data_IF_155694786941
#
_entry.id   IF_155694786941
#
_cell.length_a   1.000
_cell.length_b   1.000
_cell.length_c   1.000
_cell.angle_alpha   90.00
_cell.angle_beta   90.00
_cell.angle_gamma   90.00
#
_symmetry.space_group_name_H-M   'P 1'
#
loop_
_entity.id
_entity.type
_entity.pdbx_description
1 polymer ?
#
# COMPACT_ATOMS: atom_id res chain seq x y z
N UNK A 1 3.00 -11.31 59.71
CA UNK A 1 1.59 -11.46 60.03
C UNK A 1 1.18 -10.10 60.11
N UNK A 2 0.23 -10.09 59.15
CA UNK A 2 -0.89 -8.66 58.76
C UNK A 2 -0.14 -7.32 58.45
N UNK A 3 -0.33 -6.80 57.66
CA UNK A 3 -1.14 -6.28 56.50
C UNK A 3 -1.43 -5.08 57.21
N UNK A 4 -1.80 -4.03 56.44
CA UNK A 4 -3.03 -3.26 56.51
C UNK A 4 -2.32 -2.00 55.18
N UNK A 5 -2.52 -2.13 54.32
CA UNK A 5 -4.18 -1.31 53.61
C UNK A 5 -4.55 0.02 53.73
N UNK A 6 -3.87 0.87 52.61
CA UNK A 6 -4.49 1.97 52.38
C UNK A 6 -4.66 2.33 51.19
N UNK A 7 -6.12 2.60 50.60
CA UNK A 7 -6.72 2.72 49.23
C UNK A 7 -6.57 3.80 48.31
N UNK A 8 -6.57 3.77 46.82
CA UNK A 8 -7.30 4.62 45.70
C UNK A 8 -6.92 6.14 45.63
N UNK A 9 -5.92 5.93 44.46
CA UNK A 9 -6.16 7.38 43.48
C UNK A 9 -6.64 6.59 42.27
N UNK A 10 -7.73 6.62 41.59
CA UNK A 10 -8.60 6.22 40.38
C UNK A 10 -8.18 7.31 39.32
N UNK A 11 -6.61 7.55 39.19
CA UNK A 11 -6.71 8.05 37.42
C UNK A 11 -7.80 7.46 36.20
N UNK A 12 -8.60 8.02 36.03
CA UNK A 12 -8.93 7.77 34.62
C UNK A 12 -8.54 7.44 33.47
N UNK A 13 -7.85 6.68 33.10
CA UNK A 13 -7.12 6.63 32.05
C UNK A 13 -8.48 7.15 30.79
N UNK A 14 -8.67 8.09 29.85
CA UNK A 14 -9.46 8.01 28.93
C UNK A 14 -9.34 6.93 27.91
N UNK A 15 -10.51 6.47 27.63
CA UNK A 15 -10.73 5.53 27.04
C UNK A 15 -10.97 6.64 25.57
N UNK A 16 -10.57 5.94 24.52
CA UNK A 16 -10.30 6.36 23.24
C UNK A 16 -10.19 5.50 22.42
N UNK A 17 -9.93 4.50 21.89
CA UNK A 17 -10.33 5.01 19.62
C UNK A 17 -10.60 2.99 19.62
N UNK A 18 -11.83 2.93 18.96
CA UNK A 18 -12.23 1.92 18.57
C UNK A 18 -11.74 0.53 17.76
N UNK A 19 -10.83 -0.27 19.41
CA UNK A 19 -10.22 -1.14 18.49
C UNK A 19 -11.18 -2.22 17.94
N UNK A 20 -11.02 -2.34 16.76
CA UNK A 20 -12.62 -3.94 16.42
C UNK A 20 -11.61 -4.95 16.90
N UNK A 21 -11.91 -5.89 17.94
CA UNK A 21 -11.37 -7.07 18.14
C UNK A 21 -11.91 -8.22 17.35
N UNK A 22 -13.13 -8.08 16.13
CA UNK A 22 -13.17 -8.85 15.24
C UNK A 22 -12.10 -9.07 14.42
N UNK A 23 -11.90 -7.85 13.76
CA UNK A 23 -10.94 -7.60 12.58
C UNK A 23 -9.78 -8.00 13.15
N UNK A 24 -9.32 -7.61 14.40
CA UNK A 24 -7.85 -8.24 15.02
C UNK A 24 -8.08 -10.03 14.77
N UNK A 25 -8.59 -10.30 15.53
CA UNK A 25 -8.58 -12.14 15.67
C UNK A 25 -8.74 -12.55 13.85
N UNK A 26 -9.61 -11.82 13.01
CA UNK A 26 -9.47 -12.59 12.06
C UNK A 26 -7.68 -12.44 11.27
N UNK A 27 -7.26 -11.34 11.89
CA UNK A 27 -5.76 -11.32 11.35
C UNK A 27 -4.77 -12.07 12.17
N UNK A 28 -5.32 -12.41 13.20
CA UNK A 28 -4.59 -13.71 13.75
C UNK A 28 -4.49 -14.90 13.46
N UNK A 29 -6.16 -14.81 13.32
CA UNK A 29 -6.69 -16.67 12.35
C UNK A 29 -5.50 -16.90 10.90
N UNK A 30 -5.51 -15.60 9.81
CA UNK A 30 -4.76 -15.26 8.56
C UNK A 30 -3.49 -16.19 8.84
N UNK A 31 -3.10 -15.62 9.58
CA UNK A 31 -1.36 -15.88 10.54
C UNK A 31 -1.25 -17.08 11.39
N UNK A 32 -2.17 -17.82 11.77
CA UNK A 32 -2.16 -19.05 12.44
C UNK A 32 -1.96 -20.46 11.83
N UNK A 33 -2.47 -20.51 10.15
CA UNK A 33 -2.34 -21.34 9.52
C UNK A 33 -0.73 -21.89 8.71
N UNK A 34 -0.58 -20.50 8.31
CA UNK A 34 0.66 -20.15 8.15
C UNK A 34 1.83 -19.96 8.91
N UNK A 35 3.35 -20.28 9.10
CA UNK A 35 3.88 -19.91 9.85
C UNK A 35 4.06 -18.24 10.03
N UNK A 36 3.28 -17.78 9.97
CA UNK A 36 3.32 -16.08 10.26
C UNK A 36 3.98 -15.59 11.64
N UNK A 37 4.83 -15.03 11.92
CA UNK A 37 5.77 -14.86 12.66
C UNK A 37 5.06 -13.41 13.67
N UNK A 38 5.40 -12.89 15.01
CA UNK A 38 4.61 -12.32 15.37
C UNK A 38 4.82 -10.64 14.75
N UNK A 39 5.96 -10.51 13.64
CA UNK A 39 6.28 -9.51 12.58
C UNK A 39 5.05 -8.79 12.00
N UNK A 40 5.03 -10.09 11.34
CA UNK A 40 3.82 -10.03 10.29
C UNK A 40 2.62 -9.22 10.32
N UNK A 41 2.23 -10.35 12.01
CA UNK A 41 0.59 -9.79 12.53
C UNK A 41 1.03 -8.20 13.04
N UNK A 42 2.10 -7.89 13.59
CA UNK A 42 2.06 -6.52 13.67
C UNK A 42 1.65 -5.26 12.86
N UNK A 43 2.99 -5.94 11.62
CA UNK A 43 2.88 -5.19 10.27
C UNK A 43 1.63 -5.01 9.81
N UNK A 44 0.67 -6.37 10.23
CA UNK A 44 -0.79 -5.61 9.18
C UNK A 44 -1.96 -5.05 9.99
N UNK A 45 -1.75 -5.45 11.62
CA UNK A 45 -2.32 -4.20 12.61
C UNK A 45 -2.11 -3.04 12.28
N UNK A 46 -0.71 -2.57 12.23
CA UNK A 46 -0.02 -1.51 11.84
C UNK A 46 -0.73 -1.04 10.30
N UNK A 47 -0.66 -1.61 9.91
CA UNK A 47 -1.09 -1.04 8.30
C UNK A 47 -2.87 -0.85 8.27
N UNK A 48 -3.55 -1.44 9.12
CA UNK A 48 -4.88 -0.59 9.79
C UNK A 48 -5.30 0.59 10.15
N UNK A 49 -4.49 0.38 11.78
CA UNK A 49 -4.71 1.01 12.17
C UNK A 49 -3.32 2.33 12.26
N UNK A 50 -2.10 2.55 11.77
CA UNK A 50 -1.72 3.59 11.27
C UNK A 50 -0.32 3.46 12.69
N UNK A 51 -0.95 2.64 14.01
CA UNK A 51 -0.19 2.35 14.97
C UNK A 51 -0.42 1.32 15.39
N UNK A 52 0.60 0.62 16.62
CA UNK A 52 -0.08 -0.44 17.43
C UNK A 52 -0.92 -0.19 19.08
N UNK A 53 -1.99 -0.04 18.88
CA UNK A 53 -2.94 0.31 19.96
C UNK A 53 -2.43 -0.64 20.92
N UNK A 54 -1.96 -0.69 22.47
CA UNK A 54 -2.25 -1.42 23.85
C UNK A 54 -3.64 -2.23 23.69
N UNK A 55 -4.65 -2.06 23.51
CA UNK A 55 -5.42 -2.81 23.31
C UNK A 55 -5.20 -4.27 22.24
N UNK A 56 -4.70 -4.03 21.25
CA UNK A 56 -4.50 -4.64 20.22
C UNK A 56 -3.49 -5.69 19.89
N UNK A 57 -2.39 -4.78 20.82
CA UNK A 57 -1.00 -5.45 21.69
C UNK A 57 -1.61 -6.73 22.99
N UNK A 58 -2.52 -6.44 23.66
CA UNK A 58 -3.67 -7.36 24.25
C UNK A 58 -3.77 -8.42 23.97
N UNK A 59 -4.72 -8.38 22.68
CA UNK A 59 -5.22 -9.14 22.15
C UNK A 59 -4.18 -10.50 21.88
N UNK A 60 -3.24 -9.93 20.77
CA UNK A 60 -2.15 -10.65 19.68
C UNK A 60 -1.39 -11.07 21.09
N UNK A 61 -1.38 -11.00 22.05
CA UNK A 61 -0.17 -11.07 23.38
C UNK A 61 -0.98 -12.96 23.86
N UNK A 62 -2.31 -12.72 24.27
CA UNK A 62 -3.70 -13.23 24.54
C UNK A 62 -3.88 -14.23 23.98
N UNK A 63 -3.76 -14.17 22.65
CA UNK A 63 -4.21 -15.59 21.18
C UNK A 63 -2.97 -15.85 20.79
N UNK A 64 -1.99 -15.28 21.15
CA UNK A 64 -0.97 -15.80 20.32
C UNK A 64 0.29 -16.53 21.45
N UNK A 65 -0.41 -17.07 22.64
CA UNK A 65 0.18 -17.46 23.91
C UNK A 65 1.97 -17.18 24.10
N UNK A 66 1.88 -15.51 24.12
CA UNK A 66 3.18 -14.83 24.36
C UNK A 66 3.35 -14.18 25.36
N UNK A 67 4.13 -13.68 26.26
CA UNK A 67 3.98 -12.83 27.40
C UNK A 67 3.86 -11.45 26.19
N UNK A 68 3.06 -10.36 27.27
CA UNK A 68 2.92 -9.02 26.71
C UNK A 68 4.19 -8.48 26.56
N UNK A 69 5.12 -8.51 27.27
CA UNK A 69 6.48 -7.96 27.28
C UNK A 69 7.23 -8.93 26.04
N UNK A 70 7.22 -9.68 25.65
CA UNK A 70 7.93 -10.30 24.53
C UNK A 70 6.79 -9.39 23.43
N UNK A 71 5.72 -9.42 22.94
CA UNK A 71 4.96 -8.45 22.45
C UNK A 71 5.31 -7.15 22.20
N UNK A 72 5.65 -6.19 23.52
CA UNK A 72 6.34 -4.79 23.32
C UNK A 72 7.67 -5.41 23.15
N UNK A 73 8.32 -6.42 23.62
CA UNK A 73 9.82 -6.36 23.01
C UNK A 73 9.86 -6.25 21.63
N UNK A 74 9.25 -6.56 21.09
CA UNK A 74 9.00 -7.05 19.44
C UNK A 74 8.56 -5.81 18.98
N UNK A 75 7.55 -5.12 19.11
CA UNK A 75 7.15 -3.58 18.75
C UNK A 75 8.15 -2.49 19.24
N UNK A 76 8.82 -3.03 20.27
CA UNK A 76 10.09 -1.34 20.44
C UNK A 76 10.97 -1.79 19.85
N UNK A 77 11.85 -3.38 19.44
CA UNK A 77 12.76 -3.22 19.02
C UNK A 77 12.73 -2.67 17.39
N UNK A 78 12.26 -3.04 16.68
CA UNK A 78 11.68 -2.80 15.23
C UNK A 78 11.49 -0.84 14.65
N UNK A 79 11.97 -0.34 14.51
CA UNK A 79 11.53 0.99 14.58
C UNK A 79 10.57 1.48 13.25
N UNK A 80 10.65 0.41 12.60
CA UNK A 80 9.23 0.06 12.02
C UNK A 80 7.55 0.92 12.44
N UNK A 81 8.02 -0.08 13.29
CA UNK A 81 6.91 0.25 14.18
C UNK A 81 6.48 0.99 15.24
N UNK A 82 5.52 2.03 15.40
CA UNK A 82 4.99 2.57 15.97
C UNK A 82 3.62 2.52 17.14
N UNK A 83 4.33 2.80 18.36
CA UNK A 83 3.18 2.78 19.61
C UNK A 83 2.46 4.12 19.96
N UNK A 84 2.88 4.86 19.26
CA UNK A 84 1.84 6.11 19.04
C UNK A 84 1.19 6.37 17.42
N UNK A 85 -0.14 7.07 18.11
CA UNK A 85 -0.83 7.52 16.64
C UNK A 85 0.11 8.11 15.56
N UNK A 86 0.27 7.84 14.27
CA UNK A 86 0.76 8.64 13.58
C UNK A 86 -0.44 9.51 12.68
N UNK A 87 0.33 10.29 12.27
CA UNK A 87 -1.01 10.90 11.01
C UNK A 87 -0.22 10.23 9.71
N UNK A 88 -1.67 10.92 8.41
CA UNK A 88 -1.78 9.87 7.52
C UNK A 88 -0.76 10.08 6.61
N UNK A 89 0.23 10.42 6.75
CA UNK A 89 1.90 10.54 5.83
C UNK A 89 2.80 10.87 6.20
N UNK A 90 3.78 10.18 6.54
CA UNK A 90 4.71 9.54 7.15
C UNK A 90 5.92 10.12 6.33
N UNK A 91 6.68 10.92 6.98
CA UNK A 91 7.50 12.01 6.22
C UNK A 91 8.76 11.52 7.02
N UNK A 92 10.13 10.62 5.89
CA UNK A 92 11.38 10.13 6.73
C UNK A 92 12.59 10.56 5.91
N UNK A 93 12.88 11.30 6.62
CA UNK A 93 14.53 11.71 6.39
C UNK A 93 15.82 11.04 6.41
N UNK A 94 16.65 10.79 5.33
CA UNK A 94 17.74 10.24 5.89
C UNK A 94 18.95 10.93 5.98
N UNK A 95 19.09 10.96 7.34
CA UNK A 95 20.34 11.20 8.01
C UNK A 95 21.36 10.32 8.05
N UNK A 96 21.88 9.48 7.11
CA UNK A 96 23.32 8.90 6.79
C UNK A 96 24.22 9.59 6.40
N UNK A 97 25.57 9.21 6.59
CA UNK A 97 27.02 9.93 6.31
C UNK A 97 26.85 10.77 4.30
N UNK A 98 26.92 9.64 3.98
CA UNK A 98 26.43 10.15 2.30
C UNK A 98 25.23 11.65 2.21
N UNK A 99 24.24 11.46 2.42
CA UNK A 99 23.11 12.07 2.79
C UNK A 99 23.27 13.35 3.70
N UNK A 100 24.13 13.20 4.62
CA UNK A 100 24.38 14.34 5.91
C UNK A 100 25.45 15.39 4.97
N UNK A 101 26.47 14.85 4.47
CA UNK A 101 27.44 15.00 3.75
C UNK A 101 27.13 16.19 2.80
N UNK A 102 25.55 15.45 1.88
CA UNK A 102 25.30 16.07 0.77
C UNK A 102 24.30 17.06 1.13
N UNK A 103 24.10 17.90 2.42
CA UNK A 103 23.16 18.42 3.23
C UNK A 103 21.42 18.19 3.64
N UNK A 104 21.78 17.08 3.70
CA UNK A 104 20.42 16.55 4.68
C UNK A 104 20.05 16.95 5.74
N UNK A 105 20.37 17.66 6.66
CA UNK A 105 20.19 18.51 7.90
C UNK A 105 19.45 19.80 7.48
N UNK A 106 20.00 20.40 6.36
CA UNK A 106 19.13 21.54 5.37
C UNK A 106 17.41 21.14 5.17
N UNK A 107 17.70 19.69 4.68
CA UNK A 107 16.13 19.28 4.17
C UNK A 107 15.62 19.04 5.79
N UNK A 108 16.14 18.45 6.86
CA UNK A 108 15.52 18.07 8.23
C UNK A 108 15.04 19.46 8.75
N UNK A 109 15.51 20.22 8.84
CA UNK A 109 15.03 21.94 9.35
C UNK A 109 14.08 22.50 8.25
N UNK A 110 14.07 22.27 7.18
CA UNK A 110 12.96 22.77 6.42
C UNK A 110 11.89 22.10 6.41
N UNK A 111 11.66 20.78 6.75
CA UNK A 111 10.56 20.25 7.13
C UNK A 111 10.14 20.58 8.25
N UNK A 112 11.18 20.59 9.42
CA UNK A 112 10.34 20.84 10.30
C UNK A 112 10.15 22.39 10.53
N UNK A 113 10.30 23.75 9.78
CA UNK A 113 9.92 24.90 9.29
C UNK A 113 8.46 24.47 8.68
N UNK A 114 8.15 24.17 7.91
CA UNK A 114 6.73 23.74 7.08
C UNK A 114 6.31 22.84 7.64
N UNK A 115 6.33 22.01 8.25
CA UNK A 115 5.00 21.39 9.75
C UNK A 115 4.68 22.04 10.88
N UNK A 116 5.96 22.53 11.15
CA UNK A 116 5.97 23.17 12.36
C UNK A 116 6.41 22.07 13.97
N UNK A 117 6.99 21.05 13.20
CA UNK A 117 7.05 19.39 14.36
C UNK A 117 8.45 19.36 14.69
N UNK A 118 9.03 19.15 15.53
CA UNK A 118 10.42 17.90 15.63
C UNK A 118 10.40 16.76 14.66
N UNK A 119 11.25 15.99 14.58
CA UNK A 119 11.37 14.63 14.45
C UNK A 119 11.27 13.74 15.30
N UNK A 120 10.43 12.58 15.10
CA UNK A 120 9.23 12.29 16.15
C UNK A 120 8.25 12.99 16.67
N UNK A 121 7.43 13.62 15.84
CA UNK A 121 6.29 14.31 16.05
C UNK A 121 5.09 14.11 15.18
N UNK A 122 3.98 14.14 15.03
CA UNK A 122 3.06 14.08 14.90
C UNK A 122 2.36 15.41 15.03
N UNK A 123 1.92 15.98 13.48
CA UNK A 123 1.18 17.34 13.18
C UNK A 123 -0.29 17.72 14.20
N UNK A 124 -0.83 18.68 14.68
CA UNK A 124 -1.84 18.61 15.63
C UNK A 124 -3.21 18.06 14.70
N UNK A 125 -3.33 18.39 13.32
CA UNK A 125 -4.38 17.85 12.16
C UNK A 125 -3.97 16.20 12.04
N UNK A 126 -3.09 15.41 12.76
CA UNK A 126 -2.82 14.01 12.43
C UNK A 126 -2.96 13.99 10.97
N UNK A 127 -2.09 14.96 10.11
CA UNK A 127 -2.19 14.96 9.01
C UNK A 127 -0.46 14.24 8.43
N UNK A 128 0.48 14.76 8.71
CA UNK A 128 2.07 14.68 8.77
C UNK A 128 2.36 14.09 10.25
N UNK A 129 3.28 13.18 10.31
CA UNK A 129 4.69 12.50 10.99
C UNK A 129 5.75 12.65 10.43
N UNK A 130 6.53 13.75 11.12
CA UNK A 130 7.96 13.25 10.40
C UNK A 130 9.04 12.55 11.52
N UNK A 131 10.02 11.82 10.95
CA UNK A 131 10.80 10.87 11.52
C UNK A 131 12.02 11.03 10.52
N UNK A 132 12.91 10.80 11.42
CA UNK A 132 14.62 10.58 10.95
C UNK A 132 14.63 9.49 10.63
N UNK A 133 15.51 8.65 9.90
CA UNK A 133 16.17 7.91 9.94
C UNK A 133 17.92 7.87 9.67
N UNK A 134 18.86 7.09 10.28
CA UNK A 134 20.43 6.85 10.35
C UNK A 134 20.45 6.46 8.72
N UNK A 135 20.08 5.31 8.01
CA UNK A 135 20.34 5.05 7.08
C UNK A 135 19.48 4.44 6.29
N UNK A 136 19.10 4.59 5.04
CA UNK A 136 17.90 4.41 4.23
C UNK A 136 18.92 3.14 3.19
N UNK A 137 20.13 2.98 2.96
CA UNK A 137 20.79 2.04 2.03
C UNK A 137 20.86 2.97 0.70
N UNK A 138 20.13 3.73 0.14
CA UNK A 138 20.06 4.28 -1.15
C UNK A 138 21.23 5.70 -1.37
N UNK A 139 22.47 5.40 -1.17
CA UNK A 139 23.59 6.56 -1.20
C UNK A 139 23.84 6.87 -2.10
N UNK A 140 23.46 6.38 -3.56
CA UNK A 140 23.62 6.92 -4.85
C UNK A 140 22.55 8.07 -4.87
N UNK A 141 21.49 7.79 -4.40
CA UNK A 141 20.05 8.56 -4.42
C UNK A 141 20.25 10.19 -3.55
N UNK A 142 21.20 10.02 -2.32
CA UNK A 142 20.73 11.01 -1.66
C UNK A 142 21.00 12.38 -2.10
N UNK A 143 20.74 13.37 -1.53
CA UNK A 143 19.69 13.23 -0.20
C UNK A 143 18.37 12.36 -0.71
N UNK A 144 17.75 11.92 0.42
CA UNK A 144 16.85 11.22 -0.13
C UNK A 144 15.73 11.43 1.19
N UNK A 145 14.59 11.47 0.80
CA UNK A 145 13.35 11.95 1.78
C UNK A 145 12.60 10.57 1.06
N UNK A 146 11.85 10.06 2.17
CA UNK A 146 10.86 8.93 1.90
C UNK A 146 9.62 9.29 2.39
N UNK A 147 8.15 9.38 1.28
CA UNK A 147 6.87 9.93 2.09
C UNK A 147 6.15 9.06 1.63
N UNK A 148 5.27 8.44 2.62
CA UNK A 148 4.38 6.99 2.36
C UNK A 148 5.22 5.79 1.57
N UNK A 149 6.49 5.20 1.98
CA UNK A 149 7.05 4.30 1.37
C UNK A 149 7.66 5.04 0.04
N UNK A 150 7.37 5.92 -0.67
CA UNK A 150 7.94 6.31 -2.17
C UNK A 150 9.32 7.44 -2.20
N UNK A 151 10.12 6.72 -2.39
CA UNK A 151 11.81 7.48 -2.61
C UNK A 151 11.55 8.64 -3.25
N UNK A 152 12.02 9.58 -2.42
CA UNK A 152 12.65 10.77 -3.46
C UNK A 152 13.72 11.32 -3.20
N UNK A 153 14.80 11.52 -4.15
CA UNK A 153 15.67 11.56 -4.73
C UNK A 153 16.52 12.94 -5.36
N UNK A 154 17.66 13.51 -4.36
CA UNK A 154 18.69 14.48 -4.55
C UNK A 154 17.35 15.85 -4.38
N UNK A 155 16.62 15.35 -3.09
CA UNK A 155 15.64 16.61 -2.40
C UNK A 155 16.24 17.70 -2.32
N UNK A 156 16.16 19.03 -2.91
CA UNK A 156 16.80 20.27 -2.40
C UNK A 156 15.44 20.60 -1.53
N UNK A 157 15.77 21.72 -1.07
CA UNK A 157 15.02 22.78 0.18
C UNK A 157 13.50 23.46 -0.28
N UNK A 158 13.88 23.68 -1.84
CA UNK A 158 12.99 24.18 -2.55
C UNK A 158 11.44 23.20 -2.91
N UNK A 159 12.16 22.25 -2.69
CA UNK A 159 11.22 21.02 -3.17
C UNK A 159 10.36 20.99 -2.58
N UNK A 160 10.58 20.86 -0.77
CA UNK A 160 9.90 20.09 -0.33
C UNK A 160 8.66 20.50 -0.19
N UNK A 161 8.09 22.17 -0.21
CA UNK A 161 6.18 22.51 0.21
C UNK A 161 5.84 21.67 -0.93
N UNK A 162 6.38 21.04 -2.27
CA UNK A 162 5.92 20.70 -3.81
C UNK A 162 5.77 19.20 -3.21
N UNK A 163 6.21 18.40 -2.73
CA UNK A 163 6.58 17.54 -2.34
C UNK A 163 5.34 16.86 -1.00
N UNK A 164 5.09 17.77 -0.20
CA UNK A 164 3.84 17.68 1.02
C UNK A 164 2.55 18.39 0.10
N UNK A 165 2.92 19.00 -0.88
CA UNK A 165 1.84 19.41 -1.17
C UNK A 165 1.12 17.98 -2.29
N UNK A 166 1.73 17.60 -2.76
CA UNK A 166 2.01 16.01 -3.47
C UNK A 166 1.71 14.80 -2.51
N UNK A 167 2.35 14.75 -1.27
CA UNK A 167 1.49 14.01 -0.54
C UNK A 167 0.29 14.02 0.18
N UNK A 168 -0.46 15.36 0.43
CA UNK A 168 -1.80 15.63 0.76
C UNK A 168 -2.95 15.87 -0.45
N UNK A 169 -2.17 15.52 -1.88
CA UNK A 169 -3.19 14.83 -2.94
C UNK A 169 -3.23 13.24 -3.53
N UNK A 170 -1.92 12.84 -2.53
CA UNK A 170 -1.22 11.43 -3.04
C UNK A 170 -0.88 10.62 -3.85
N UNK A 171 0.13 9.94 -3.80
CA UNK A 171 1.16 9.41 -4.88
C UNK A 171 0.41 8.80 -5.60
N UNK A 172 -0.18 8.05 -5.40
CA UNK A 172 -1.24 7.15 -6.24
C UNK A 172 -1.88 7.62 -7.44
N UNK A 173 -1.99 8.91 -7.42
CA UNK A 173 -2.51 9.59 -8.68
C UNK A 173 -1.53 9.47 -9.59
N UNK A 174 -2.08 8.75 -10.51
CA UNK A 174 -1.32 8.53 -11.83
C UNK A 174 -1.84 9.71 -12.84
N UNK A 175 -0.73 10.79 -12.68
CA UNK A 175 -0.46 12.17 -14.14
C UNK A 175 -0.34 11.19 -15.31
N UNK A 176 -1.25 10.55 -16.40
CA UNK A 176 -1.08 10.36 -17.21
C UNK A 176 0.16 11.41 -18.40
N UNK A 177 1.15 11.18 -18.84
CA UNK A 177 1.77 11.83 -19.17
C UNK A 177 3.13 12.53 -18.94
N UNK A 178 3.22 12.82 -17.64
CA UNK A 178 4.43 13.07 -16.64
C UNK A 178 4.65 12.20 -15.75
N UNK A 179 4.43 11.17 -15.32
CA UNK A 179 4.83 10.18 -14.16
C UNK A 179 4.95 9.07 -15.09
N UNK A 180 6.49 8.85 -15.34
CA UNK A 180 7.20 7.47 -16.37
C UNK A 180 7.27 6.17 -15.92
N UNK A 181 6.37 6.31 -14.63
CA UNK A 181 5.78 4.71 -14.29
C UNK A 181 4.44 4.68 -14.85
N UNK A 182 3.89 5.39 -15.36
CA UNK A 182 2.74 4.84 -16.77
C UNK A 182 3.25 4.99 -18.33
N UNK A 183 3.01 4.07 -18.45
CA UNK A 183 3.51 4.34 -20.27
C UNK A 183 2.50 2.86 -21.00
N UNK A 184 1.80 3.19 -21.95
CA UNK A 184 1.50 2.32 -22.48
C UNK A 184 2.00 0.89 -22.81
N UNK A 185 1.05 -0.01 -22.49
CA UNK A 185 1.61 -1.63 -23.01
C UNK A 185 0.37 -1.72 -23.79
N UNK A 186 0.77 -2.40 -25.16
CA UNK A 186 -0.18 -3.52 -26.04
C UNK A 186 -0.30 -4.62 -25.58
N UNK A 187 -1.41 -5.42 -25.33
CA UNK A 187 -1.69 -7.06 -25.24
C UNK A 187 -1.76 -7.96 -25.92
N UNK A 188 -1.97 -9.13 -25.76
CA UNK A 188 -2.66 -10.20 -26.68
C UNK A 188 -3.12 -11.42 -25.47
N UNK A 189 -3.98 -11.94 -26.59
CA UNK A 189 -4.36 -13.41 -26.21
C UNK A 189 -3.23 -14.55 -25.68
N UNK A 190 -2.86 -14.86 -24.52
CA UNK A 190 -2.00 -16.15 -24.72
C UNK A 190 -2.63 -17.59 -25.51
N UNK A 191 -3.82 -17.64 -25.41
CA UNK A 191 -4.57 -19.00 -26.31
C UNK A 191 -4.44 -18.71 -27.72
N UNK A 192 -4.79 -17.37 -28.26
CA UNK A 192 -4.60 -17.27 -29.97
C UNK A 192 -3.63 -16.27 -30.60
N UNK A 193 -3.20 -15.58 -29.45
CA UNK A 193 -2.21 -14.51 -29.73
C UNK A 193 -2.54 -13.46 -30.40
N UNK A 194 -4.21 -13.20 -30.71
CA UNK A 194 -4.50 -11.83 -31.06
C UNK A 194 -4.44 -10.62 -30.23
N UNK A 195 -4.43 -9.85 -30.31
CA UNK A 195 -4.11 -7.95 -29.84
C UNK A 195 -5.76 -8.08 -29.09
N UNK A 196 -5.87 -7.79 -27.48
CA UNK A 196 -6.95 -7.13 -27.05
C UNK A 196 -6.79 -5.52 -27.87
N UNK A 197 -6.01 -4.75 -28.35
CA UNK A 197 -6.80 -3.35 -28.45
C UNK A 197 -7.43 -3.26 -29.17
N UNK A 198 -8.01 -2.48 -28.76
CA UNK A 198 -9.97 -1.45 -28.81
C UNK A 198 -8.95 -0.30 -29.61
N UNK A 199 -9.08 0.08 -30.87
CA UNK A 199 -8.85 1.14 -31.17
C UNK A 199 -10.26 2.34 -31.82
N UNK A 200 -10.92 1.76 -31.62
CA UNK A 200 -12.41 2.68 -31.51
C UNK A 200 -13.26 3.33 -30.18
N UNK A 201 -12.42 2.98 -29.44
CA UNK A 201 -13.16 3.24 -28.15
C UNK A 201 -11.41 3.22 -27.15
N UNK A 202 -11.39 4.77 -26.54
CA UNK A 202 -10.17 5.70 -25.78
C UNK A 202 -10.44 5.39 -24.72
N UNK A 203 -9.53 4.92 -23.44
CA UNK A 203 -9.49 4.99 -22.43
C UNK A 203 -7.94 5.76 -21.80
N UNK A 204 -8.72 6.97 -20.99
CA UNK A 204 -7.07 8.08 -20.56
C UNK A 204 -6.41 8.71 -21.83
N UNK A 205 -7.46 8.55 -22.97
CA UNK A 205 -6.57 9.02 -24.30
C UNK A 205 -5.91 8.12 -25.04
N UNK A 206 -6.01 7.13 -24.90
CA UNK A 206 -5.18 5.73 -25.44
C UNK A 206 -6.41 4.72 -26.14
N UNK A 207 -6.01 4.00 -26.78
CA UNK A 207 -6.38 2.54 -27.65
C UNK A 207 -7.01 1.66 -25.90
N UNK A 208 -8.25 1.48 -25.74
CA UNK A 208 -8.35 0.20 -24.71
C UNK A 208 -8.39 -1.38 -25.08
N UNK A 209 -7.94 -1.66 -23.88
CA UNK A 209 -7.71 -3.39 -23.90
C UNK A 209 -9.35 -3.74 -23.62
N UNK A 210 -9.70 -4.40 -24.60
CA UNK A 210 -10.64 -4.91 -24.54
C UNK A 210 -11.29 -6.71 -24.61
N UNK A 211 -11.62 -6.84 -23.32
CA UNK A 211 -11.73 -8.42 -23.14
C UNK A 211 -13.03 -8.45 -22.66
N UNK A 212 -13.80 -10.21 -23.03
CA UNK A 212 -15.00 -10.39 -22.66
C UNK A 212 -15.10 -11.05 -20.96
N UNK A 213 -16.35 -10.62 -20.54
CA UNK A 213 -15.94 -11.16 -19.09
C UNK A 213 -17.72 -12.01 -18.79
N UNK A 214 -17.29 -12.59 -17.71
CA UNK A 214 -18.61 -13.71 -17.47
C UNK A 214 -18.79 -13.56 -15.62
N UNK A 215 -20.30 -13.44 -15.05
CA UNK A 215 -20.44 -13.12 -14.19
C UNK A 215 -22.08 -14.12 -13.22
N UNK A 216 -22.00 -14.90 -12.74
CA UNK A 216 -23.37 -15.37 -12.60
C UNK A 216 -24.16 -16.04 -13.26
N UNK A 217 -23.96 -16.25 -14.47
CA UNK A 217 -24.57 -16.82 -15.88
C UNK A 217 -24.58 -15.52 -17.29
N UNK A 218 -24.41 -13.87 -16.86
CA UNK A 218 -24.06 -13.00 -17.45
C UNK A 218 -22.85 -12.70 -17.90
N UNK A 219 -22.99 -12.53 -19.31
CA UNK A 219 -21.78 -12.35 -20.01
C UNK A 219 -22.13 -10.95 -20.60
N UNK A 220 -20.72 -10.28 -20.91
CA UNK A 220 -20.94 -8.18 -21.01
C UNK A 220 -19.33 -8.44 -21.37
N UNK A 221 -19.00 -7.27 -21.99
CA UNK A 221 -17.55 -6.64 -22.45
C UNK A 221 -17.14 -6.06 -21.31
N UNK A 222 -15.28 -6.03 -21.22
CA UNK A 222 -14.92 -4.78 -20.35
C UNK A 222 -13.98 -4.28 -20.73
N UNK A 223 -13.54 -2.97 -21.13
CA UNK A 223 -12.53 -2.23 -21.67
C UNK A 223 -11.60 -1.66 -20.08
N UNK A 224 -10.37 -1.93 -20.14
CA UNK A 224 -9.28 -1.32 -19.24
C UNK A 224 -8.67 -0.22 -20.05
N UNK A 225 -8.51 0.47 -19.17
CA UNK A 225 -7.04 1.55 -19.83
C UNK A 225 -5.89 0.29 -20.02
N UNK A 226 -5.36 0.92 -21.71
CA UNK A 226 -3.90 0.09 -21.96
C UNK A 226 -2.83 0.99 -21.22
N UNK A 227 -2.99 2.10 -20.17
CA UNK A 227 -1.83 2.53 -19.56
C UNK A 227 -1.36 1.20 -18.16
N UNK A 228 -0.31 1.26 -18.45
CA UNK A 228 0.42 -0.02 -16.86
C UNK A 228 0.42 1.87 -15.87
N UNK A 229 -0.57 1.13 -15.04
CA UNK A 229 -0.50 1.67 -13.93
C UNK A 229 -2.13 2.18 -13.58
N UNK A 230 -2.69 3.04 -14.68
CA UNK A 230 -4.30 3.09 -14.60
C UNK A 230 -4.62 2.20 -14.48
N UNK A 231 -6.21 2.32 -13.49
CA UNK A 231 -7.41 1.45 -13.55
C UNK A 231 -8.42 2.00 -14.05
N UNK A 232 -9.00 2.71 -14.68
CA UNK A 232 -10.23 3.33 -15.28
C UNK A 232 -10.14 1.91 -16.34
N UNK A 233 -11.58 1.86 -16.05
CA UNK A 233 -11.93 0.69 -16.93
C UNK A 233 -14.01 1.15 -17.57
N UNK A 234 -14.39 0.57 -18.14
CA UNK A 234 -15.50 0.80 -18.88
C UNK A 234 -16.33 -0.32 -19.22
N UNK A 235 -17.25 -0.98 -18.76
CA UNK A 235 -18.34 -2.09 -19.00
C UNK A 235 -19.64 -1.88 -19.28
N UNK A 236 -20.13 -3.22 -19.75
CA UNK A 236 -21.37 -2.83 -20.07
C UNK A 236 -22.34 -3.83 -18.76
N UNK A 237 -21.87 -4.26 -18.29
CA UNK A 237 -22.59 -5.30 -17.10
C UNK A 237 -22.15 -4.11 -15.61
N UNK A 238 -23.57 -4.37 -14.58
CA UNK A 238 -23.01 -3.73 -14.22
C UNK A 238 -23.07 -4.73 -12.97
N UNK A 239 -21.47 -4.23 -12.07
CA UNK A 239 -20.51 -5.58 -11.17
C UNK A 239 -20.20 -5.29 -10.18
N UNK A 240 -20.97 -5.52 -8.84
CA UNK A 240 -20.65 -5.29 -7.56
C UNK A 240 -18.94 -4.90 -7.34
N UNK A 241 -18.84 -3.85 -6.67
CA UNK A 241 -17.08 -4.18 -6.34
C UNK A 241 -16.83 -4.99 -5.14
N UNK A 242 -15.44 -5.94 -5.35
CA UNK A 242 -15.01 -6.90 -5.04
C UNK A 242 -15.35 -7.94 -5.45
N UNK A 243 -16.41 -8.16 -6.85
CA UNK A 243 -16.79 -9.28 -7.35
C UNK A 243 -15.77 -9.66 -8.44
N UNK A 244 -15.62 -10.73 -8.18
CA UNK A 244 -14.30 -11.93 -9.04
C UNK A 244 -15.47 -12.17 -10.40
N UNK A 245 -14.35 -11.59 -11.55
CA UNK A 245 -14.89 -11.75 -12.98
C UNK A 245 -14.32 -12.91 -13.66
N UNK A 246 -15.12 -14.15 -14.48
CA UNK A 246 -13.78 -14.19 -15.61
C UNK A 246 -13.38 -13.90 -16.71
N UNK A 247 -12.40 -14.08 -17.01
CA UNK A 247 -11.92 -13.07 -18.65
C UNK A 247 -11.93 -14.55 -19.65
N UNK A 248 -13.06 -13.88 -20.60
CA UNK A 248 -13.10 -14.14 -22.20
C UNK A 248 -12.36 -13.53 -23.11
N UNK A 249 -11.33 -14.43 -23.89
CA UNK A 249 -10.65 -13.48 -25.30
C UNK A 249 -11.68 -13.29 -26.01
N UNK A 250 -12.11 -12.05 -26.63
CA UNK A 250 -13.20 -11.88 -27.43
C UNK A 250 -12.90 -12.34 -28.85
N UNK A 251 -11.92 -12.69 -29.57
CA UNK A 251 -11.28 -13.56 -30.62
C UNK A 251 -11.54 -14.76 -30.70
N UNK A 252 -11.08 -15.60 -29.70
CA UNK A 252 -11.07 -17.46 -29.47
C UNK A 252 -12.40 -17.67 -28.59
N UNK A 253 -12.91 -17.05 -27.83
CA UNK A 253 -13.96 -17.54 -26.87
C UNK A 253 -13.61 -17.70 -25.34
N UNK A 254 -11.92 -18.55 -25.56
CA UNK A 254 -11.59 -19.30 -24.41
C UNK A 254 -11.19 -18.74 -23.16
N UNK A 255 -11.98 -18.95 -22.41
CA UNK A 255 -11.29 -18.83 -20.89
C UNK A 255 -10.08 -18.09 -20.82
N UNK A 256 -9.56 -17.04 -19.83
CA UNK A 256 -8.19 -16.80 -19.87
C UNK A 256 -7.77 -17.55 -18.28
N UNK A 257 -6.90 -18.54 -18.64
CA UNK A 257 -6.65 -19.39 -17.32
C UNK A 257 -5.93 -18.48 -16.27
N UNK A 258 -6.33 -18.28 -15.08
CA UNK A 258 -5.58 -17.90 -14.28
C UNK A 258 -4.14 -18.86 -13.47
N UNK A 259 -2.99 -17.91 -13.29
CA UNK A 259 -1.66 -18.16 -13.54
C UNK A 259 -1.30 -18.20 -12.14
N UNK A 260 -1.99 -16.92 -11.03
CA UNK A 260 -1.22 -16.70 -9.57
C UNK A 260 -2.33 -15.77 -9.09
N UNK A 261 -2.17 -15.69 -7.50
CA UNK A 261 -3.36 -14.97 -6.56
C UNK A 261 -2.84 -13.31 -6.57
N UNK A 262 -3.44 -12.62 -6.99
CA UNK A 262 -3.14 -11.25 -6.08
C UNK A 262 -3.02 -10.95 -5.09
N UNK A 263 -1.54 -10.44 -4.77
CA UNK A 263 -1.12 -9.94 -3.45
C UNK A 263 -1.93 -9.19 -2.65
N UNK A 264 -2.60 -8.09 -2.54
CA UNK A 264 -4.10 -7.28 -2.31
C UNK A 264 -4.80 -7.74 -1.96
N UNK A 265 -5.35 -8.70 -2.90
CA UNK A 265 -7.16 -9.27 -2.40
C UNK A 265 -7.31 -10.94 -2.17
N UNK A 266 -6.11 -11.47 -2.87
CA UNK A 266 -5.93 -12.83 -3.32
C UNK A 266 -6.99 -13.67 -4.55
N UNK A 267 -7.25 -12.51 -4.99
CA UNK A 267 -8.14 -12.85 -6.37
C UNK A 267 -7.86 -13.60 -7.08
N UNK A 268 -7.89 -14.19 -8.01
CA UNK A 268 -7.04 -14.92 -9.53
C UNK A 268 -6.60 -13.57 -10.16
N UNK A 269 -5.31 -14.09 -11.01
CA UNK A 269 -4.44 -13.21 -11.42
C UNK A 269 -4.71 -13.53 -13.23
N UNK A 270 -4.93 -12.74 -13.87
CA UNK A 270 -5.39 -13.52 -14.98
C UNK A 270 -4.27 -13.01 -16.25
N UNK A 271 -3.11 -13.46 -16.61
CA UNK A 271 -1.96 -13.02 -17.71
C UNK A 271 -2.64 -12.74 -19.13
N UNK A 272 -1.92 -11.67 -20.13
CA UNK A 272 -1.87 -11.09 -21.01
C UNK A 272 -0.39 -11.22 -21.79
N UNK A 273 -0.42 -11.69 -22.74
CA UNK A 273 0.82 -11.36 -23.53
C UNK A 273 0.98 -9.88 -23.84
N UNK A 274 2.61 -9.63 -23.30
CA UNK A 274 2.58 -7.63 -23.91
C UNK A 274 3.67 -8.17 -25.28
N UNK A 275 3.11 -7.16 -26.01
CA UNK A 275 4.14 -6.54 -26.95
C UNK A 275 5.48 -6.32 -27.01
N UNK A 276 6.36 -6.64 -27.36
CA UNK A 276 7.45 -6.73 -26.73
C UNK A 276 7.97 -7.66 -25.79
N UNK A 277 7.45 -8.31 -25.19
CA UNK A 277 7.83 -9.04 -24.15
C UNK A 277 7.45 -9.35 -23.03
N UNK A 278 7.14 -10.31 -22.18
CA UNK A 278 6.90 -10.30 -20.87
C UNK A 278 5.08 -11.03 -20.99
N UNK A 279 4.75 -10.62 -19.71
CA UNK A 279 3.41 -10.77 -19.22
C UNK A 279 2.69 -10.60 -18.41
N UNK A 280 1.49 -9.38 -18.28
CA UNK A 280 0.74 -8.44 -17.82
C UNK A 280 -0.31 -9.43 -17.08
N UNK A 281 -0.13 -9.48 -15.31
CA UNK A 281 -1.49 -9.69 -15.04
C UNK A 281 -2.65 -9.16 -14.23
N UNK A 282 -3.46 -9.27 -14.32
CA UNK A 282 -4.44 -8.27 -13.88
C UNK A 282 -5.61 -8.82 -13.37
N UNK A 283 -5.73 -8.23 -12.03
CA UNK A 283 -6.63 -9.29 -10.88
C UNK A 283 -7.92 -8.73 -11.83
N UNK A 284 -9.11 -10.02 -11.66
CA UNK A 284 -10.19 -10.60 -11.92
C UNK A 284 -11.38 -9.75 -10.61
N UNK A 285 -10.52 -9.09 -9.75
CA UNK A 285 -11.92 -8.49 -8.46
C UNK A 285 -11.66 -7.12 -9.15
N UNK A 286 -12.94 -6.79 -9.21
CA UNK A 286 -13.62 -5.55 -9.83
C UNK A 286 -12.87 -4.50 -8.42
N UNK A 287 -12.64 -3.63 -8.49
CA UNK A 287 -12.05 -2.42 -7.47
C UNK A 287 -10.84 -2.59 -7.12
N UNK A 288 -9.94 -3.72 -7.76
CA UNK A 288 -8.68 -4.13 -7.15
C UNK A 288 -7.73 -3.48 -8.30
N UNK A 289 -6.92 -2.34 -7.52
CA UNK A 289 -5.65 -1.36 -8.36
C UNK A 289 -4.48 -2.63 -8.62
N UNK A 290 -4.72 -4.22 -8.21
CA UNK A 290 -2.66 -4.38 -8.44
C UNK A 290 -2.91 -5.41 -9.91
N UNK A 291 -2.20 -4.55 -9.89
CA UNK A 291 -1.79 -5.36 -11.55
C UNK A 291 -0.13 -5.43 -11.92
N UNK A 292 0.11 -6.80 -12.41
CA UNK A 292 1.54 -6.86 -12.31
C UNK A 292 2.22 -7.11 -13.48
N UNK A 293 2.88 -6.51 -14.00
CA UNK A 293 4.09 -6.74 -14.74
C UNK A 293 5.08 -7.31 -14.76
N UNK A 294 5.36 -8.88 -15.51
CA UNK A 294 6.82 -9.56 -15.43
C UNK A 294 7.03 -9.79 -16.76
N UNK A 295 7.88 -8.58 -16.68
CA UNK A 295 9.44 -8.56 -17.77
C UNK A 295 10.19 -9.95 -17.61
N UNK A 296 10.15 -10.68 -19.00
CA UNK A 296 11.21 -11.50 -19.57
C UNK A 296 12.54 -11.09 -19.59
#
# INVERSE_FOLDING_TARGET
>A
MKQEAFASSSDRVEVCEDVDVTNILRILEKHNEDRGGLIAILEEIQGEYGYLPEEALRIVSDRSRRSLVDVYGVATFYRSFSLKPRGKHLVCACLGTACHVRGAPRIVEELKQQLGIKPGETTPDKEFTLETVNCLGACALGPVVVIDGHYFSKVRKSRIGQLLDEARKGFDGAEIGKDKRIFPISVSCPHCNRSFMDETSAIDGYPSIKVNISHNHEEGWLRLSCLYGSHNISTDLDIPDSTVVRFHCPHCGVEIPCTSDCSMCRAPMVPMLVHGGGVVKICSRRGCKNHMLDVV
#
